data_IF_554994676274
#
_entry.id   IF_554994676274
#
_cell.length_a   1.000
_cell.length_b   1.000
_cell.length_c   1.000
_cell.angle_alpha   90.00
_cell.angle_beta   90.00
_cell.angle_gamma   90.00
#
_symmetry.space_group_name_H-M   'P 1'
#
loop_
_entity.id
_entity.type
_entity.pdbx_description
1 polymer ?
#
# COMPACT_ATOMS: atom_id res chain seq x y z
N UNK A 1 82.10 -44.92 27.22
CA UNK A 1 81.16 -45.77 28.02
C UNK A 1 79.98 -45.38 27.77
N UNK A 2 79.03 -45.87 27.90
CA UNK A 2 77.48 -46.14 28.30
C UNK A 2 76.62 -45.46 26.98
N UNK A 3 76.65 -45.95 25.81
CA UNK A 3 75.24 -47.37 25.95
C UNK A 3 73.71 -46.45 25.32
N UNK A 4 73.29 -46.78 24.01
CA UNK A 4 71.77 -46.77 24.18
C UNK A 4 70.89 -45.91 23.85
N UNK A 5 69.86 -45.66 23.27
CA UNK A 5 69.20 -46.49 21.89
C UNK A 5 68.86 -44.98 20.98
N UNK A 6 68.83 -45.16 19.36
CA UNK A 6 68.65 -45.73 18.51
C UNK A 6 66.88 -45.71 17.88
N UNK A 7 66.60 -44.97 16.69
CA UNK A 7 66.24 -44.98 15.36
C UNK A 7 65.88 -44.19 14.51
N UNK A 8 66.63 -43.83 13.67
CA UNK A 8 65.85 -43.28 12.22
C UNK A 8 65.07 -42.57 11.84
N UNK A 9 65.09 -42.02 11.04
CA UNK A 9 65.57 -41.88 9.25
C UNK A 9 66.10 -40.44 9.01
N UNK A 10 67.23 -40.71 7.93
CA UNK A 10 67.66 -39.32 7.58
C UNK A 10 67.00 -39.52 6.21
N UNK A 11 66.75 -38.10 5.62
CA UNK A 11 66.44 -37.71 4.28
C UNK A 11 66.30 -36.55 4.40
N UNK A 12 67.41 -35.46 3.90
CA UNK A 12 68.25 -34.54 3.04
C UNK A 12 67.17 -33.59 2.67
N UNK A 13 67.99 -32.52 3.54
CA UNK A 13 68.32 -30.81 3.14
C UNK A 13 67.63 -30.29 1.56
N UNK A 14 67.10 -29.67 1.91
CA UNK A 14 67.38 -28.21 0.82
C UNK A 14 65.97 -26.77 1.14
N UNK A 15 66.56 -25.89 1.95
CA UNK A 15 65.99 -24.56 2.14
C UNK A 15 65.89 -23.96 1.21
N UNK A 16 64.44 -23.12 0.89
CA UNK A 16 64.34 -22.21 0.00
C UNK A 16 64.32 -21.88 -1.22
N UNK A 17 63.52 -21.37 -2.23
CA UNK A 17 63.01 -20.87 -2.98
C UNK A 17 61.58 -20.31 -2.81
N UNK A 18 61.16 -19.30 -2.15
CA UNK A 18 59.99 -19.03 -2.16
C UNK A 18 59.06 -19.01 -3.67
N UNK A 19 57.97 -19.37 -4.01
CA UNK A 19 56.67 -19.35 -4.81
C UNK A 19 55.04 -19.60 -4.04
N UNK A 20 54.54 -18.29 -4.46
CA UNK A 20 53.22 -17.59 -3.43
C UNK A 20 52.14 -19.24 -2.82
N UNK A 21 51.81 -19.71 -1.38
CA UNK A 21 50.56 -20.51 -1.89
C UNK A 21 49.75 -19.47 -2.11
N UNK A 22 49.60 -18.27 -2.05
CA UNK A 22 48.52 -17.18 -2.11
C UNK A 22 47.99 -17.55 -3.75
N UNK A 23 48.66 -17.71 -4.80
CA UNK A 23 48.38 -17.56 -6.22
C UNK A 23 47.39 -18.57 -6.37
N UNK A 24 48.05 -20.13 -6.07
CA UNK A 24 46.95 -21.36 -5.77
C UNK A 24 45.76 -21.23 -5.55
N UNK A 25 45.64 -20.35 -4.69
CA UNK A 25 44.30 -20.35 -3.64
C UNK A 25 43.31 -19.14 -4.45
N UNK A 26 44.46 -18.54 -5.02
CA UNK A 26 43.39 -17.38 -6.11
C UNK A 26 42.80 -18.16 -7.21
N UNK A 27 43.72 -18.65 -7.58
CA UNK A 27 43.25 -19.34 -9.40
C UNK A 27 42.46 -20.76 -9.22
N UNK A 28 41.64 -21.02 -8.09
CA UNK A 28 41.11 -22.51 -7.85
C UNK A 28 39.44 -21.23 -7.32
N UNK A 29 39.54 -20.48 -6.79
CA UNK A 29 38.31 -19.43 -6.62
C UNK A 29 37.97 -18.83 -7.58
N UNK A 30 38.68 -18.87 -8.72
CA UNK A 30 38.64 -18.19 -10.45
C UNK A 30 38.02 -19.19 -11.15
N UNK A 31 38.09 -20.87 -10.95
CA UNK A 31 37.39 -21.41 -11.98
C UNK A 31 35.77 -21.97 -11.50
N UNK A 32 35.56 -21.50 -10.76
CA UNK A 32 33.51 -21.73 -10.89
C UNK A 32 33.39 -19.63 -10.81
N UNK A 33 33.08 -19.45 -11.84
CA UNK A 33 31.89 -18.58 -11.89
C UNK A 33 31.11 -17.82 -11.01
N UNK A 34 31.27 -16.82 -10.64
CA UNK A 34 30.58 -16.38 -10.07
C UNK A 34 29.89 -16.65 -8.99
N UNK A 35 30.28 -16.33 -7.44
CA UNK A 35 29.59 -16.03 -6.46
C UNK A 35 28.45 -15.61 -6.39
N UNK A 36 27.52 -15.14 -7.13
CA UNK A 36 26.34 -14.92 -7.24
C UNK A 36 25.78 -14.82 -5.99
N UNK A 37 25.96 -14.00 -5.21
CA UNK A 37 25.29 -13.44 -3.70
C UNK A 37 23.54 -13.14 -3.92
N UNK A 38 22.95 -14.04 -3.59
CA UNK A 38 22.01 -13.91 -3.87
C UNK A 38 21.09 -13.36 -2.35
N UNK A 39 20.29 -12.32 -2.02
CA UNK A 39 19.93 -11.95 -0.75
C UNK A 39 18.71 -11.06 -0.61
N UNK A 40 18.01 -11.01 0.67
CA UNK A 40 16.62 -10.17 0.58
C UNK A 40 16.83 -8.64 1.33
N UNK A 41 16.49 -8.01 0.66
CA UNK A 41 16.64 -6.75 1.77
C UNK A 41 15.23 -6.20 1.74
N UNK A 42 15.04 -5.71 2.95
CA UNK A 42 14.22 -4.53 2.88
C UNK A 42 14.90 -3.13 3.55
N UNK A 43 14.25 -2.13 2.95
CA UNK A 43 14.97 -1.12 2.54
C UNK A 43 13.85 0.19 2.66
N UNK A 44 13.46 1.30 3.69
CA UNK A 44 13.31 2.65 3.20
C UNK A 44 13.72 3.43 2.96
N UNK A 45 13.33 4.68 2.12
CA UNK A 45 14.36 5.35 1.66
C UNK A 45 14.52 6.39 2.60
N UNK A 46 15.67 7.10 2.85
CA UNK A 46 15.88 8.39 3.88
C UNK A 46 15.95 9.20 2.58
N UNK A 47 15.74 10.58 3.42
CA UNK A 47 16.22 11.96 3.05
C UNK A 47 17.12 12.21 1.63
N UNK A 48 18.44 11.70 2.57
CA UNK A 48 19.79 11.86 1.63
C UNK A 48 19.51 10.46 0.34
N UNK A 49 18.52 9.69 0.58
CA UNK A 49 18.60 9.04 -0.41
C UNK A 49 17.70 9.25 -1.83
N UNK A 50 16.90 10.55 -1.45
CA UNK A 50 16.14 10.90 -2.32
C UNK A 50 17.16 12.44 -3.12
N UNK A 51 17.72 12.92 -2.43
CA UNK A 51 18.72 13.71 -2.38
C UNK A 51 19.84 13.14 -3.66
N UNK A 52 20.57 12.02 -3.89
CA UNK A 52 21.32 11.06 -4.32
C UNK A 52 20.30 10.82 -5.51
N UNK A 53 19.44 10.58 -5.84
CA UNK A 53 18.12 10.27 -6.67
C UNK A 53 17.73 11.81 -7.61
N UNK A 54 18.53 12.63 -7.06
CA UNK A 54 18.34 14.29 -7.97
C UNK A 54 16.67 14.72 -7.44
N UNK A 55 15.98 13.80 -6.43
CA UNK A 55 14.87 14.25 -6.48
C UNK A 55 14.66 15.31 -4.93
N UNK A 56 14.66 16.62 -5.21
CA UNK A 56 14.22 17.88 -4.58
C UNK A 56 13.30 18.07 -3.53
N UNK A 57 12.75 17.12 -3.63
CA UNK A 57 11.09 17.24 -2.76
C UNK A 57 11.05 15.79 -1.88
N UNK A 58 12.24 15.13 -1.38
CA UNK A 58 12.23 13.87 -1.04
C UNK A 58 10.67 13.09 -0.97
N UNK A 59 10.45 13.09 -2.27
CA UNK A 59 9.47 11.83 -2.66
C UNK A 59 9.17 11.65 -4.11
N UNK A 60 8.88 10.59 -4.92
CA UNK A 60 8.50 10.24 -5.56
C UNK A 60 6.98 10.90 -6.83
N UNK A 61 7.42 11.39 -7.75
CA UNK A 61 5.66 11.99 -8.62
C UNK A 61 4.95 10.83 -9.08
N UNK A 62 5.79 9.90 -9.03
CA UNK A 62 4.81 8.18 -9.44
C UNK A 62 5.28 7.01 -9.48
N UNK A 63 4.38 5.76 -9.43
CA UNK A 63 5.20 5.22 -8.82
C UNK A 63 5.91 4.78 -10.57
N UNK A 64 5.81 5.04 -11.52
CA UNK A 64 6.55 4.82 -12.61
C UNK A 64 7.78 5.59 -12.44
N UNK A 65 8.47 6.65 -11.89
CA UNK A 65 9.20 7.21 -11.65
C UNK A 65 10.60 6.34 -10.44
N UNK A 66 9.59 5.71 -9.76
CA UNK A 66 10.34 4.95 -8.59
C UNK A 66 10.74 3.54 -9.16
N UNK A 67 9.97 3.06 -10.29
CA UNK A 67 10.16 1.73 -11.23
C UNK A 67 11.62 2.26 -11.97
N UNK A 68 11.51 3.17 -12.44
CA UNK A 68 12.98 3.59 -13.15
C UNK A 68 13.75 4.03 -12.69
N UNK A 69 14.22 4.32 -11.89
CA UNK A 69 15.26 4.81 -10.77
C UNK A 69 15.74 4.41 -9.61
N UNK A 70 14.64 3.62 -9.24
CA UNK A 70 15.10 2.27 -8.09
C UNK A 70 16.28 1.45 -8.28
N UNK A 71 16.13 0.72 -9.50
CA UNK A 71 16.91 -0.31 -9.98
C UNK A 71 18.35 0.22 -10.20
N UNK A 72 18.76 1.06 -10.76
CA UNK A 72 19.88 2.11 -10.74
C UNK A 72 20.33 2.43 -9.21
N UNK A 73 19.83 2.96 -8.30
CA UNK A 73 20.06 2.85 -6.96
C UNK A 73 20.14 1.66 -6.10
N UNK A 74 19.21 0.17 -6.10
CA UNK A 74 20.00 -0.46 -5.78
C UNK A 74 21.19 -1.36 -6.19
N UNK A 75 21.33 -1.27 -7.24
CA UNK A 75 22.60 -1.59 -7.91
C UNK A 75 24.40 -0.90 -7.36
N UNK A 76 24.05 -0.03 -6.97
CA UNK A 76 25.19 1.19 -6.19
C UNK A 76 25.14 0.92 -5.22
N UNK A 77 23.15 0.94 -4.24
CA UNK A 77 23.85 0.52 -2.86
C UNK A 77 23.97 -1.07 -2.45
N UNK A 78 24.24 -1.92 -3.53
CA UNK A 78 23.82 -3.36 -3.35
C UNK A 78 24.41 -3.88 -4.09
N UNK A 79 25.66 -3.73 -4.68
CA UNK A 79 26.52 -4.02 -5.54
C UNK A 79 27.09 -5.56 -5.90
N UNK A 80 26.99 -5.82 -4.24
CA UNK A 80 27.65 -7.60 -4.62
C UNK A 80 26.08 -8.15 -4.50
N UNK A 81 24.97 -7.94 -4.54
CA UNK A 81 24.14 -8.52 -4.63
C UNK A 81 23.66 -9.06 -5.90
N UNK A 82 23.26 -10.37 -5.81
CA UNK A 82 23.33 -10.85 -7.74
C UNK A 82 21.71 -11.77 -7.81
N UNK A 83 21.98 -12.57 -9.82
CA UNK A 83 20.55 -13.19 -9.24
C UNK A 83 19.93 -13.80 -8.23
N UNK A 84 18.67 -13.77 -8.48
CA UNK A 84 18.08 -14.43 -7.56
C UNK A 84 17.74 -13.38 -5.82
N UNK A 85 18.41 -12.11 -5.98
CA UNK A 85 18.29 -11.45 -4.86
C UNK A 85 16.75 -10.74 -4.85
N UNK A 86 16.09 -10.03 -3.69
CA UNK A 86 15.06 -9.71 -3.87
C UNK A 86 15.09 -8.29 -2.75
N UNK A 87 14.49 -7.10 -3.42
CA UNK A 87 14.92 -6.19 -2.45
C UNK A 87 12.81 -5.31 -2.32
N UNK A 88 12.58 -5.53 -1.41
CA UNK A 88 11.28 -4.73 -0.81
C UNK A 88 11.58 -2.97 -0.54
N UNK A 89 11.25 -2.46 -1.17
CA UNK A 89 11.81 -0.69 -0.82
C UNK A 89 10.63 0.35 -0.46
N UNK A 90 10.51 0.58 0.23
CA UNK A 90 9.62 1.65 1.02
C UNK A 90 10.06 2.87 0.59
N UNK A 91 9.17 3.72 -0.27
CA UNK A 91 9.65 5.42 -0.38
C UNK A 91 8.24 5.91 -0.55
N UNK A 92 8.32 7.49 -0.38
CA UNK A 92 7.44 8.57 0.01
C UNK A 92 7.23 8.95 -1.79
N UNK A 93 5.76 8.54 -1.91
CA UNK A 93 5.16 8.69 -3.48
C UNK A 93 4.35 10.29 -2.94
N UNK A 94 4.32 11.21 -3.51
CA UNK A 94 3.68 12.64 -3.83
C UNK A 94 2.16 12.19 -3.92
N UNK A 95 1.34 12.35 -2.26
CA UNK A 95 0.35 12.45 -2.84
C UNK A 95 -0.92 13.13 -1.89
N UNK A 96 -1.03 14.24 -3.28
CA UNK A 96 -1.64 16.06 -2.47
C UNK A 96 -3.82 15.33 -2.09
N UNK A 97 -3.59 16.03 -1.00
CA UNK A 97 -5.08 15.78 -0.83
C UNK A 97 -5.34 17.26 -0.94
N UNK A 98 -6.55 17.39 -1.76
CA UNK A 98 -6.90 18.88 -1.33
C UNK A 98 -8.30 19.21 -0.16
N UNK A 99 -7.46 20.64 -0.20
CA UNK A 99 -7.65 21.26 0.93
C UNK A 99 -8.45 22.42 0.71
N UNK A 100 -9.58 22.77 1.63
CA UNK A 100 -10.13 24.28 1.07
C UNK A 100 -10.13 24.95 2.38
N UNK A 101 -10.78 26.52 2.11
CA UNK A 101 -10.60 27.35 3.22
C UNK A 101 -11.73 28.66 2.45
N UNK A 102 -12.65 28.85 3.88
CA UNK A 102 -13.75 29.60 3.30
C UNK A 102 -14.19 30.82 4.82
N UNK A 103 -14.42 31.74 4.57
CA UNK A 103 -15.28 32.47 5.76
C UNK A 103 -16.24 32.10 6.04
N UNK A 104 -16.56 31.78 7.21
CA UNK A 104 -17.92 31.37 8.09
C UNK A 104 -19.15 32.11 7.93
N UNK A 105 -19.81 31.50 6.65
CA UNK A 105 -21.35 32.22 6.29
C UNK A 105 -22.55 31.98 7.50
N UNK A 106 -23.56 32.47 8.31
CA UNK A 106 -24.01 32.54 8.87
C UNK A 106 -25.45 32.62 8.51
N UNK A 107 -26.04 31.45 8.31
CA UNK A 107 -27.47 31.60 7.66
C UNK A 107 -28.38 32.51 8.50
N UNK A 108 -29.28 33.05 7.89
CA UNK A 108 -30.20 34.14 8.79
C UNK A 108 -31.55 32.85 8.75
N UNK A 109 -32.48 33.46 9.57
CA UNK A 109 -34.21 32.44 9.72
C UNK A 109 -34.87 32.87 8.85
N UNK A 110 -34.86 34.16 7.98
CA UNK A 110 -35.12 34.20 6.47
C UNK A 110 -34.83 33.01 5.53
N UNK A 111 -33.67 32.51 5.25
CA UNK A 111 -32.83 31.91 4.20
C UNK A 111 -33.37 30.44 4.68
N UNK A 112 -33.28 30.03 5.67
CA UNK A 112 -33.76 28.37 6.60
C UNK A 112 -35.36 28.45 5.99
N UNK A 113 -36.01 29.48 6.35
CA UNK A 113 -37.29 29.72 6.17
C UNK A 113 -37.81 29.21 4.28
N UNK A 114 -37.42 29.92 3.33
CA UNK A 114 -36.90 30.05 2.07
C UNK A 114 -36.99 28.63 1.85
N UNK A 115 -35.79 27.64 2.52
CA UNK A 115 -35.82 26.37 1.86
C UNK A 115 -37.21 25.68 2.76
N UNK A 116 -37.30 25.48 3.82
CA UNK A 116 -38.29 24.56 4.56
C UNK A 116 -39.38 25.18 4.51
N UNK A 117 -40.42 26.05 3.86
CA UNK A 117 -41.51 26.57 3.96
C UNK A 117 -41.82 27.05 4.94
N UNK A 118 -40.95 26.94 6.68
CA UNK A 118 -41.40 27.27 7.88
C UNK A 118 -40.88 28.33 8.03
N UNK A 119 -41.21 28.32 9.55
CA UNK A 119 -41.10 29.80 10.20
C UNK A 119 -40.45 29.77 11.83
N UNK A 120 -39.40 28.49 11.31
CA UNK A 120 -38.48 28.38 12.93
C UNK A 120 -37.47 28.69 12.92
N UNK A 121 -36.88 29.30 11.81
CA UNK A 121 -35.26 29.82 11.15
C UNK A 121 -34.34 29.15 11.67
N UNK A 122 -35.12 27.12 11.24
CA UNK A 122 -33.88 25.98 11.13
C UNK A 122 -34.73 24.82 10.12
N UNK A 123 -33.21 24.46 9.83
CA UNK A 123 -33.45 23.14 9.21
C UNK A 123 -33.89 22.15 9.72
N UNK A 124 -34.28 20.82 9.47
CA UNK A 124 -34.52 19.76 10.32
C UNK A 124 -34.84 18.38 9.75
N UNK A 125 -33.99 18.03 8.51
CA UNK A 125 -34.25 17.58 7.32
C UNK A 125 -32.53 17.49 6.50
N UNK A 126 -31.83 15.97 6.61
CA UNK A 126 -30.78 16.58 6.09
C UNK A 126 -30.22 16.78 4.59
N UNK A 127 -31.33 16.53 4.19
CA UNK A 127 -31.73 17.61 2.32
C UNK A 127 -31.80 18.93 2.48
N UNK A 128 -32.27 19.47 3.25
CA UNK A 128 -32.38 21.31 3.49
C UNK A 128 -31.02 22.01 3.11
N UNK A 129 -29.75 21.17 3.61
CA UNK A 129 -28.76 22.08 3.58
C UNK A 129 -28.77 22.10 1.92
N UNK A 130 -28.29 21.25 1.48
CA UNK A 130 -28.04 20.62 0.22
C UNK A 130 -29.19 21.51 -0.98
N UNK A 131 -31.00 21.59 -0.36
CA UNK A 131 -31.47 22.26 -1.09
C UNK A 131 -31.12 23.72 -1.28
N UNK A 132 -30.75 24.01 0.30
CA UNK A 132 -30.00 25.94 0.26
C UNK A 132 -28.82 26.33 -0.42
N UNK A 133 -27.96 24.82 -0.93
CA UNK A 133 -26.48 25.47 -2.19
C UNK A 133 -26.73 25.21 -3.28
N UNK A 134 -28.00 24.39 -4.03
CA UNK A 134 -28.14 23.88 -5.21
C UNK A 134 -29.21 25.35 -5.11
N UNK A 135 -29.63 26.01 -4.39
CA UNK A 135 -30.64 27.40 -4.44
C UNK A 135 -29.81 28.27 -4.82
N UNK A 136 -28.99 28.53 -4.02
CA UNK A 136 -27.70 29.62 -3.80
C UNK A 136 -26.96 29.43 -4.50
N UNK A 137 -26.04 28.68 -4.87
CA UNK A 137 -25.29 28.48 -5.74
C UNK A 137 -25.60 27.48 -6.83
N UNK A 138 -26.56 27.95 -8.26
CA UNK A 138 -26.79 27.06 -9.17
C UNK A 138 -25.80 26.90 -10.18
N UNK A 139 -24.57 27.73 -10.19
CA UNK A 139 -23.68 27.59 -11.25
C UNK A 139 -22.12 27.05 -10.34
N UNK A 140 -21.89 26.43 -9.45
CA UNK A 140 -20.78 26.08 -8.53
C UNK A 140 -20.09 25.07 -9.51
N UNK A 141 -18.82 25.41 -9.53
CA UNK A 141 -18.00 24.64 -10.30
C UNK A 141 -16.99 23.77 -9.39
N UNK A 142 -16.11 22.65 -10.23
CA UNK A 142 -15.62 21.80 -9.19
C UNK A 142 -14.50 22.59 -8.18
N UNK A 143 -14.02 22.30 -6.73
CA UNK A 143 -13.29 23.13 -6.59
C UNK A 143 -14.25 24.31 -5.57
N UNK A 144 -15.70 24.79 -5.99
CA UNK A 144 -15.76 25.54 -4.96
C UNK A 144 -15.97 25.11 -3.82
N UNK A 145 -16.14 26.25 -2.99
CA UNK A 145 -16.04 25.75 -1.39
C UNK A 145 -16.89 26.79 -0.49
N UNK A 146 -17.31 26.20 0.63
CA UNK A 146 -18.64 27.28 1.10
C UNK A 146 -18.15 26.59 2.64
N UNK A 147 -18.14 27.58 3.56
CA UNK A 147 -18.28 27.18 4.85
C UNK A 147 -19.81 27.80 5.67
N UNK A 148 -20.92 26.90 6.05
CA UNK A 148 -22.17 27.26 6.39
C UNK A 148 -22.21 27.23 7.57
N UNK A 149 -22.53 28.15 8.31
CA UNK A 149 -23.02 27.88 10.21
C UNK A 149 -24.78 27.97 10.09
N UNK A 150 -25.43 27.00 10.30
CA UNK A 150 -26.73 27.35 10.46
C UNK A 150 -27.29 26.03 11.68
N UNK A 151 -28.64 26.93 11.90
CA UNK A 151 -29.71 25.95 12.97
C UNK A 151 -29.91 24.77 12.34
N UNK A 152 -29.74 23.72 13.34
CA UNK A 152 -30.77 22.15 12.95
C UNK A 152 -31.55 21.39 14.20
N UNK A 153 -32.58 21.09 13.91
CA UNK A 153 -33.55 20.38 14.93
C UNK A 153 -33.46 18.93 14.70
N UNK A 154 -33.13 18.61 15.56
CA UNK A 154 -33.05 17.06 15.55
C UNK A 154 -33.75 16.52 16.58
N UNK A 155 -35.40 17.21 17.49
CA UNK A 155 -35.26 16.87 18.91
C UNK A 155 -34.59 17.93 19.90
N UNK A 156 -33.91 18.39 19.26
CA UNK A 156 -33.16 19.87 20.30
C UNK A 156 -32.26 20.97 19.06
N UNK A 157 -32.59 22.01 18.99
CA UNK A 157 -31.68 22.86 18.46
C UNK A 157 -30.56 22.98 18.55
N UNK A 158 -29.77 22.81 17.38
CA UNK A 158 -28.23 22.62 17.60
C UNK A 158 -27.37 23.48 16.55
N UNK A 159 -26.60 24.27 16.99
CA UNK A 159 -25.76 25.31 16.02
C UNK A 159 -24.58 24.31 15.00
N UNK A 160 -25.12 23.96 13.55
CA UNK A 160 -23.94 23.85 13.26
C UNK A 160 -22.94 24.17 12.01
N UNK A 161 -21.51 24.08 11.93
CA UNK A 161 -20.88 24.59 11.09
C UNK A 161 -20.41 23.48 10.32
N UNK A 162 -20.61 24.22 9.00
CA UNK A 162 -19.97 22.55 7.68
C UNK A 162 -19.24 23.48 6.92
N UNK A 163 -18.80 22.76 6.32
CA UNK A 163 -17.93 22.90 4.67
C UNK A 163 -18.73 22.30 3.70
N UNK A 164 -18.82 22.73 2.63
CA UNK A 164 -19.43 21.90 1.15
C UNK A 164 -17.93 22.41 0.06
N UNK A 165 -17.42 21.22 -0.65
CA UNK A 165 -17.18 21.68 -1.61
C UNK A 165 -17.90 21.12 -2.68
N UNK A 166 -17.57 21.85 -4.12
CA UNK A 166 -18.35 20.84 -5.02
C UNK A 166 -17.19 20.03 -5.80
N UNK A 167 -17.78 19.25 -6.02
CA UNK A 167 -16.79 17.98 -6.93
C UNK A 167 -17.63 16.89 -7.44
N UNK A 168 -16.89 16.89 -9.07
CA UNK A 168 -17.55 16.20 -9.81
C UNK A 168 -18.91 15.88 -9.80
N UNK A 169 -19.77 17.44 -9.87
CA UNK A 169 -21.22 17.85 -10.24
C UNK A 169 -21.68 17.70 -9.00
N UNK A 170 -21.20 17.29 -7.51
CA UNK A 170 -22.00 16.86 -6.19
C UNK A 170 -21.64 17.88 -5.05
N UNK A 171 -22.12 18.57 -3.92
CA UNK A 171 -21.26 18.96 -2.82
C UNK A 171 -21.45 17.59 -1.63
N UNK A 172 -19.89 17.87 -1.75
CA UNK A 172 -19.41 16.85 -0.80
C UNK A 172 -19.26 17.48 0.50
N UNK A 173 -19.73 17.01 1.44
CA UNK A 173 -19.59 17.87 2.99
C UNK A 173 -18.68 17.38 4.10
N UNK A 174 -17.94 18.11 4.36
CA UNK A 174 -16.97 18.36 5.60
C UNK A 174 -17.74 18.83 6.62
N UNK A 175 -17.68 17.95 7.58
CA UNK A 175 -18.27 18.05 9.13
C UNK A 175 -17.45 18.79 9.95
N UNK A 176 -17.81 19.97 10.25
CA UNK A 176 -16.79 20.75 11.41
C UNK A 176 -17.13 19.95 12.71
N UNK A 177 -15.88 20.85 13.81
CA UNK A 177 -16.22 20.02 15.18
C UNK A 177 -17.41 20.95 15.54
N UNK A 178 -18.27 20.46 16.71
CA UNK A 178 -18.98 20.92 17.75
C UNK A 178 -18.15 21.84 18.49
N UNK A 179 -19.36 22.63 19.17
CA UNK A 179 -18.81 23.62 20.46
C UNK A 179 -18.25 22.29 21.56
N UNK A 180 -19.32 21.50 22.07
CA UNK A 180 -18.50 20.51 23.11
C UNK A 180 -17.13 19.94 22.68
N UNK A 181 -16.98 19.50 21.40
CA UNK A 181 -15.57 18.92 20.62
C UNK A 181 -15.01 20.56 20.39
N UNK A 182 -14.69 21.20 20.64
CA UNK A 182 -14.28 22.22 20.95
C UNK A 182 -13.25 22.49 22.54
N UNK A 183 -14.71 23.07 23.41
CA UNK A 183 -14.41 22.88 24.90
C UNK A 183 -13.49 21.79 25.50
N UNK A 184 -13.80 20.49 24.57
CA UNK A 184 -13.08 19.14 25.36
C UNK A 184 -11.41 19.29 24.75
N UNK A 185 -11.48 19.79 23.81
CA UNK A 185 -9.99 20.49 23.08
C UNK A 185 -9.44 21.50 23.81
N UNK A 186 -10.38 21.87 24.86
CA UNK A 186 -9.57 23.46 25.47
C UNK A 186 -9.98 24.72 25.19
N UNK A 187 -10.83 25.12 23.99
CA UNK A 187 -11.17 25.86 23.71
C UNK A 187 -11.92 26.89 24.35
N UNK A 188 -12.18 27.70 24.61
CA UNK A 188 -13.37 28.67 24.95
C UNK A 188 -14.33 29.05 24.37
N UNK A 189 -13.91 29.21 22.76
CA UNK A 189 -14.88 29.54 21.74
C UNK A 189 -15.25 28.43 20.67
N UNK A 190 -15.62 28.33 19.73
CA UNK A 190 -15.90 27.22 18.74
C UNK A 190 -14.73 27.91 17.50
N UNK A 191 -13.29 27.88 17.59
CA UNK A 191 -12.44 27.66 17.04
C UNK A 191 -11.12 28.16 17.83
N UNK A 192 -9.84 27.80 17.17
CA UNK A 192 -8.69 27.80 17.15
C UNK A 192 -8.23 29.39 17.41
N UNK A 193 -6.68 29.36 17.74
CA UNK A 193 -5.90 30.95 17.59
C UNK A 193 -5.40 30.60 16.39
N UNK A 194 -4.42 29.68 16.25
CA UNK A 194 -4.34 29.45 15.23
C UNK A 194 -3.88 27.51 14.68
N UNK A 195 -3.19 27.87 13.29
CA UNK A 195 -3.13 26.20 12.56
C UNK A 195 -2.18 25.24 13.55
N UNK A 196 -1.01 26.05 13.97
CA UNK A 196 -0.37 24.95 15.15
C UNK A 196 -0.69 24.65 16.29
N UNK A 197 -1.99 25.13 16.75
CA UNK A 197 -3.10 25.17 17.96
C UNK A 197 -3.56 23.67 17.64
N UNK A 198 -4.51 24.00 16.79
CA UNK A 198 -4.39 22.99 15.84
C UNK A 198 -4.86 21.89 15.49
N UNK A 199 -3.52 21.75 14.60
CA UNK A 199 -2.54 20.53 14.38
C UNK A 199 -1.63 20.12 15.73
N UNK A 200 -2.29 20.29 16.95
CA UNK A 200 -1.24 19.74 17.75
C UNK A 200 -2.85 19.00 18.91
N UNK A 201 -4.28 19.74 18.47
CA UNK A 201 -5.44 19.32 19.15
C UNK A 201 -6.04 18.35 18.50
N UNK A 202 -6.25 18.65 17.11
CA UNK A 202 -7.29 18.22 16.21
C UNK A 202 -7.07 16.54 16.53
N UNK A 203 -5.60 15.93 15.96
CA UNK A 203 -5.12 14.55 16.06
C UNK A 203 -5.83 13.84 17.12
N UNK A 204 -5.80 14.73 17.77
CA UNK A 204 -6.52 14.04 19.50
C UNK A 204 -7.40 13.78 19.43
N UNK A 205 -8.11 15.04 19.21
CA UNK A 205 -9.77 14.74 18.51
C UNK A 205 -10.51 13.76 18.15
N UNK A 206 -9.52 13.38 16.86
CA UNK A 206 -10.16 12.74 15.65
C UNK A 206 -9.75 11.11 16.46
N UNK A 207 -9.31 10.72 17.62
CA UNK A 207 -9.17 9.47 18.14
C UNK A 207 -10.93 9.25 18.64
N UNK A 208 -11.21 10.49 19.65
CA UNK A 208 -12.55 10.63 20.12
C UNK A 208 -13.64 10.30 19.29
N UNK A 209 -13.46 11.25 17.61
CA UNK A 209 -14.50 11.23 16.86
C UNK A 209 -14.48 9.84 16.13
N UNK A 210 -13.59 8.90 15.70
CA UNK A 210 -13.31 7.75 15.16
C UNK A 210 -13.35 6.73 15.90
N UNK A 211 -14.23 6.92 17.53
CA UNK A 211 -13.66 5.57 17.91
C UNK A 211 -14.96 4.61 18.20
N UNK A 212 -15.63 4.65 17.27
CA UNK A 212 -16.93 4.49 17.09
C UNK A 212 -16.98 4.05 15.31
N UNK A 213 -16.07 4.29 14.51
CA UNK A 213 -15.73 4.02 13.04
C UNK A 213 -14.07 4.00 12.78
N UNK A 214 -13.34 3.07 13.73
CA UNK A 214 -12.09 2.91 13.99
C UNK A 214 -11.10 3.03 12.66
N UNK A 215 -10.02 3.60 12.34
CA UNK A 215 -9.41 3.70 11.40
C UNK A 215 -8.36 2.97 11.52
N UNK A 216 -8.13 2.09 10.09
CA UNK A 216 -6.57 1.36 9.40
C UNK A 216 -5.72 2.61 9.36
N UNK A 217 -4.52 1.89 9.84
CA UNK A 217 -3.44 2.62 9.55
C UNK A 217 -2.77 2.96 7.94
N UNK A 218 -2.74 3.81 7.67
CA UNK A 218 -2.41 4.48 6.47
C UNK A 218 -4.05 5.33 6.04
N UNK A 219 -4.72 5.29 6.65
CA UNK A 219 -6.37 5.94 6.45
C UNK A 219 -6.16 7.61 6.70
N UNK A 220 -6.62 7.95 5.65
CA UNK A 220 -5.98 9.65 5.35
C UNK A 220 -7.67 9.94 5.64
N UNK A 221 -7.82 11.16 6.73
CA UNK A 221 -9.12 11.82 6.84
C UNK A 221 -8.82 13.35 6.68
N UNK A 222 -10.01 13.97 6.11
CA UNK A 222 -10.20 15.85 6.30
C UNK A 222 -11.19 15.74 7.24
N UNK A 223 -10.60 16.97 8.37
CA UNK A 223 -11.10 17.62 8.92
C UNK A 223 -11.21 18.85 9.07
N UNK A 224 -12.06 19.43 9.65
CA UNK A 224 -12.86 20.79 9.43
C UNK A 224 -12.49 21.72 11.11
N UNK A 225 -11.62 22.52 10.54
CA UNK A 225 -11.39 23.56 11.90
C UNK A 225 -12.23 24.66 11.58
N UNK A 226 -12.21 25.81 12.32
CA UNK A 226 -12.35 27.04 12.66
C UNK A 226 -10.94 27.85 12.94
N UNK A 227 -10.52 28.62 12.76
CA UNK A 227 -9.65 29.79 13.19
C UNK A 227 -10.61 31.05 13.65
N UNK A 228 -10.31 31.73 14.44
CA UNK A 228 -10.15 33.26 14.33
C UNK A 228 -9.49 34.30 14.20
N UNK A 229 -9.52 35.07 12.94
CA UNK A 229 -9.03 35.86 12.07
C UNK A 229 -8.94 37.19 12.62
N UNK A 230 -9.39 37.42 13.76
CA UNK A 230 -9.66 38.81 14.10
C UNK A 230 -10.69 39.62 13.67
N UNK A 231 -11.02 41.06 14.39
CA UNK A 231 -12.05 41.44 13.49
C UNK A 231 -13.50 40.89 13.88
N UNK A 232 -13.87 40.37 14.60
CA UNK A 232 -14.82 38.78 14.73
C UNK A 232 -15.14 38.41 13.14
N UNK A 233 -14.00 38.19 12.27
CA UNK A 233 -14.21 37.57 11.66
C UNK A 233 -13.82 35.97 11.64
N UNK A 234 -14.07 34.27 11.52
CA UNK A 234 -13.58 33.47 11.56
C UNK A 234 -13.81 32.98 10.34
N UNK A 235 -12.82 31.57 9.78
CA UNK A 235 -12.39 31.06 8.88
C UNK A 235 -12.74 29.78 9.13
N UNK A 236 -13.04 28.85 8.31
CA UNK A 236 -12.99 27.46 8.07
C UNK A 236 -11.83 27.27 7.35
N UNK A 237 -10.99 25.90 8.01
CA UNK A 237 -9.66 25.29 6.96
C UNK A 237 -10.38 24.02 7.12
N UNK A 238 -9.91 23.13 5.87
CA UNK A 238 -9.77 21.65 5.89
C UNK A 238 -8.66 21.47 6.48
N UNK A 239 -8.19 20.20 7.04
CA UNK A 239 -6.82 19.53 7.10
C UNK A 239 -6.87 18.33 6.77
N UNK A 240 -6.15 18.13 6.32
CA UNK A 240 -6.02 16.21 5.82
C UNK A 240 -5.02 15.46 7.17
N UNK A 241 -5.55 14.59 8.03
CA UNK A 241 -4.77 13.55 9.13
C UNK A 241 -4.85 12.25 8.41
N UNK A 242 -3.21 11.84 8.77
CA UNK A 242 -3.30 10.11 8.68
C UNK A 242 -3.57 9.47 10.07
N UNK A 243 -3.98 8.22 10.03
CA UNK A 243 -3.96 7.64 11.16
C UNK A 243 -2.83 6.54 11.16
N UNK A 244 -1.64 6.40 11.85
CA UNK A 244 -0.58 5.76 12.20
C UNK A 244 -0.81 4.06 12.50
N UNK A 245 -2.32 3.74 12.90
CA UNK A 245 -2.11 2.89 13.86
C UNK A 245 -1.97 2.75 15.60
N UNK A 246 -2.07 3.58 15.72
CA UNK A 246 -2.19 4.56 16.98
C UNK A 246 -2.86 5.60 17.41
N UNK A 247 -2.56 6.76 16.46
CA UNK A 247 -2.82 8.36 17.00
C UNK A 247 -3.09 8.43 15.39
N UNK A 248 -3.96 9.95 15.10
CA UNK A 248 -3.75 10.87 13.91
C UNK A 248 -2.43 11.48 13.97
N UNK A 249 -2.05 12.10 12.66
CA UNK A 249 -0.77 12.70 12.39
C UNK A 249 -1.08 13.97 11.81
N UNK A 250 -0.80 15.36 11.50
CA UNK A 250 -0.99 15.60 9.95
C UNK A 250 -0.45 15.35 9.19
N UNK A 251 -1.42 15.35 7.89
CA UNK A 251 -0.96 14.59 6.59
C UNK A 251 -0.05 15.35 5.81
N UNK A 252 0.91 15.38 5.30
CA UNK A 252 1.96 15.76 4.80
C UNK A 252 2.10 15.80 3.04
N UNK A 253 0.70 15.10 2.71
CA UNK A 253 0.60 15.06 1.30
C UNK A 253 1.99 13.87 0.53
N UNK A 254 1.77 13.30 1.46
CA UNK A 254 3.07 11.82 1.02
C UNK A 254 2.59 10.80 1.79
N UNK A 255 2.47 9.45 0.79
CA UNK A 255 1.99 8.48 0.90
C UNK A 255 3.32 7.53 1.13
N UNK A 256 3.65 7.08 2.03
CA UNK A 256 4.63 5.38 1.92
C UNK A 256 3.93 4.30 1.24
N UNK A 257 4.61 4.07 0.13
CA UNK A 257 4.12 2.64 -1.10
C UNK A 257 5.78 1.97 -1.14
N UNK A 258 5.19 0.96 -0.90
CA UNK A 258 6.49 -0.23 -0.91
C UNK A 258 6.24 -0.91 -2.41
N UNK A 259 7.53 -1.10 -3.23
CA UNK A 259 7.95 -1.56 -4.19
C UNK A 259 8.71 -2.49 -4.05
N UNK A 260 8.61 -4.04 -4.55
CA UNK A 260 9.26 -4.82 -4.77
C UNK A 260 10.42 -5.00 -5.95
N UNK A 261 11.65 -5.56 -6.18
CA UNK A 261 12.41 -5.95 -7.26
C UNK A 261 12.76 -7.03 -6.77
N UNK A 262 13.14 -7.59 -8.19
CA UNK A 262 14.10 -8.67 -7.95
C UNK A 262 15.49 -8.45 -8.92
N UNK A 263 16.33 -9.46 -8.52
CA UNK A 263 17.69 -9.33 -9.65
C UNK A 263 17.60 -10.08 -10.51
N UNK A 264 17.72 -9.82 -11.69
CA UNK A 264 17.90 -10.91 -12.83
C UNK A 264 19.32 -11.87 -13.03
N UNK A 265 20.30 -11.16 -12.68
CA UNK A 265 21.55 -11.34 -12.91
C UNK A 265 22.43 -9.87 -13.70
N UNK A 266 21.46 -9.57 -14.10
CA UNK A 266 22.08 -8.12 -14.96
C UNK A 266 21.93 -7.00 -13.81
N UNK A 267 20.34 -6.81 -13.62
CA UNK A 267 20.29 -5.20 -13.08
C UNK A 267 18.70 -6.02 -12.22
N UNK A 268 18.41 -5.51 -11.16
CA UNK A 268 17.08 -4.74 -10.23
C UNK A 268 15.94 -4.33 -11.85
N UNK A 269 14.74 -5.35 -11.48
CA UNK A 269 13.72 -4.95 -12.37
C UNK A 269 12.40 -5.20 -10.87
N UNK A 270 11.53 -4.19 -11.31
CA UNK A 270 10.10 -4.11 -10.73
C UNK A 270 9.65 -5.53 -10.99
N UNK A 271 9.69 -6.39 -9.34
CA UNK A 271 9.03 -7.70 -9.20
C UNK A 271 7.78 -7.52 -8.57
N UNK A 272 6.42 -7.01 -9.18
CA UNK A 272 5.30 -7.07 -9.01
C UNK A 272 4.77 -8.52 -8.65
N UNK A 273 5.83 -9.77 -8.84
CA UNK A 273 5.29 -11.04 -8.63
C UNK A 273 4.35 -11.44 -7.12
N UNK A 274 3.38 -11.95 -7.62
CA UNK A 274 2.56 -12.16 -5.42
C UNK A 274 2.93 -13.76 -5.27
N UNK A 275 2.86 -13.93 -4.37
CA UNK A 275 3.21 -15.77 -3.74
C UNK A 275 2.47 -15.92 -3.61
N UNK A 276 1.53 -17.30 -3.45
CA UNK A 276 0.32 -17.91 -3.24
C UNK A 276 0.53 -19.28 -3.16
N UNK A 277 0.05 -19.83 -2.22
CA UNK A 277 0.20 -21.38 -1.74
C UNK A 277 -1.16 -21.81 -2.01
N UNK A 278 -2.10 -22.55 -2.66
CA UNK A 278 -3.39 -22.99 -3.19
C UNK A 278 -3.86 -23.72 -1.46
N UNK A 279 -4.61 -23.20 -0.99
CA UNK A 279 -5.23 -23.64 -0.13
C UNK A 279 -6.11 -25.06 -0.27
N UNK A 280 -6.90 -25.90 0.40
CA UNK A 280 -7.67 -27.01 0.25
C UNK A 280 -8.77 -26.83 -0.29
N UNK A 281 -9.30 -25.29 0.29
CA UNK A 281 -10.54 -24.87 -0.89
C UNK A 281 -10.55 -24.33 -2.27
N UNK A 282 -9.48 -24.54 -3.00
CA UNK A 282 -8.91 -23.73 -4.62
C UNK A 282 -9.87 -25.13 -5.46
N UNK A 283 -8.99 -26.10 -4.44
CA UNK A 283 -9.36 -27.48 -5.58
C UNK A 283 -10.23 -27.78 -5.69
N UNK A 284 -11.54 -27.71 -5.03
CA UNK A 284 -12.93 -28.27 -5.22
C UNK A 284 -13.01 -26.74 -6.53
N UNK A 285 -12.79 -25.54 -6.71
CA UNK A 285 -13.06 -24.65 -7.77
C UNK A 285 -12.58 -25.37 -9.03
N UNK A 286 -11.30 -25.44 -8.67
CA UNK A 286 -10.85 -25.78 -10.22
C UNK A 286 -11.72 -27.44 -10.31
N UNK A 287 -11.99 -28.57 -9.76
CA UNK A 287 -12.71 -29.01 -10.32
C UNK A 287 -14.31 -28.81 -10.33
N UNK A 288 -15.03 -27.80 -10.04
CA UNK A 288 -16.01 -27.51 -10.30
C UNK A 288 -16.29 -26.87 -11.93
N UNK A 289 -14.66 -25.63 -11.91
CA UNK A 289 -14.53 -25.08 -13.18
C UNK A 289 -14.20 -26.17 -14.90
N UNK A 290 -13.44 -27.16 -13.90
CA UNK A 290 -13.08 -27.85 -15.16
C UNK A 290 -13.44 -29.29 -15.35
N UNK A 291 -14.43 -29.79 -14.65
CA UNK A 291 -14.64 -31.13 -14.79
C UNK A 291 -15.15 -31.86 -16.07
N UNK A 292 -15.72 -30.77 -16.57
CA UNK A 292 -16.20 -31.10 -18.29
C UNK A 292 -15.36 -31.32 -19.37
N UNK A 293 -14.06 -30.42 -18.83
CA UNK A 293 -13.32 -30.30 -19.92
C UNK A 293 -12.15 -31.70 -19.47
N UNK A 294 -11.99 -31.71 -18.56
CA UNK A 294 -10.65 -32.76 -17.93
C UNK A 294 -11.31 -33.93 -16.90
N UNK A 295 -12.31 -34.59 -16.90
CA UNK A 295 -13.55 -35.16 -15.89
C UNK A 295 -12.45 -36.30 -15.31
N UNK A 296 -11.49 -36.81 -15.98
CA UNK A 296 -10.41 -37.88 -15.20
C UNK A 296 -8.76 -37.01 -14.19
N UNK A 297 -8.44 -35.97 -14.95
CA UNK A 297 -7.76 -35.11 -13.82
C UNK A 297 -8.44 -34.77 -12.74
N UNK A 298 -9.61 -33.96 -12.75
CA UNK A 298 -10.31 -33.35 -11.82
C UNK A 298 -11.05 -34.41 -10.91
N UNK A 299 -11.61 -35.14 -11.47
CA UNK A 299 -11.93 -36.49 -11.17
C UNK A 299 -10.50 -36.97 -10.41
N UNK A 300 -9.51 -37.27 -10.20
CA UNK A 300 -8.68 -37.40 -9.28
C UNK A 300 -8.36 -36.28 -8.11
N UNK A 301 -8.17 -34.82 -8.76
CA UNK A 301 -7.99 -33.83 -7.60
C UNK A 301 -9.25 -33.82 -6.92
N UNK A 302 -10.09 -33.96 -7.15
CA UNK A 302 -11.54 -34.37 -6.02
C UNK A 302 -11.17 -35.38 -5.37
N UNK A 303 -10.82 -36.14 -5.51
CA UNK A 303 -10.76 -37.33 -4.61
C UNK A 303 -9.24 -37.09 -3.51
N UNK A 304 -8.24 -36.61 -4.13
CA UNK A 304 -7.06 -36.31 -3.74
C UNK A 304 -6.50 -34.91 -2.55
N UNK A 305 -6.80 -33.84 -3.72
CA UNK A 305 -6.64 -32.44 -3.16
C UNK A 305 -5.05 -32.12 -3.81
N UNK A 306 -4.51 -32.72 -4.91
CA UNK A 306 -3.55 -32.46 -5.82
C UNK A 306 -3.46 -32.43 -7.48
N UNK A 307 -2.67 -32.31 -8.26
CA UNK A 307 -2.23 -32.37 -9.07
C UNK A 307 -1.49 -34.04 -9.58
N UNK A 308 -2.56 -34.83 -10.35
CA UNK A 308 -1.29 -35.85 -10.63
C UNK A 308 -0.60 -35.77 -11.62
N UNK A 309 0.87 -36.28 -11.21
CA UNK A 309 1.97 -35.54 -12.41
C UNK A 309 2.65 -36.93 -12.65
N UNK A 310 2.35 -38.13 -12.38
CA UNK A 310 3.05 -39.22 -13.52
C UNK A 310 2.63 -39.37 -14.52
N UNK A 311 4.06 -39.12 -15.75
CA UNK A 311 3.63 -39.01 -16.89
C UNK A 311 2.96 -40.38 -17.74
N UNK A 312 1.82 -40.02 -18.12
CA UNK A 312 0.90 -41.14 -18.96
C UNK A 312 0.06 -41.80 -18.54
N UNK A 313 -0.19 -41.15 -17.13
CA UNK A 313 -1.77 -41.30 -16.33
C UNK A 313 -2.84 -41.03 -17.08
N UNK A 314 -3.99 -40.94 -17.51
CA UNK A 314 -5.00 -40.64 -17.78
C UNK A 314 -5.50 -39.48 -16.87
N UNK A 315 -5.00 -39.22 -15.71
CA UNK A 315 -5.44 -37.86 -14.80
C UNK A 315 -4.06 -37.17 -15.02
N UNK A 316 -3.32 -37.48 -15.68
CA UNK A 316 -2.65 -36.21 -15.61
C UNK A 316 -2.46 -34.64 -15.96
N UNK A 317 -2.13 -33.89 -15.43
CA UNK A 317 -2.10 -32.23 -15.34
C UNK A 317 -0.64 -32.23 -16.04
N UNK A 318 -0.94 -31.92 -17.23
CA UNK A 318 0.05 -30.91 -17.96
C UNK A 318 0.29 -29.57 -17.29
N UNK A 319 1.43 -28.60 -17.55
CA UNK A 319 1.95 -27.46 -17.33
C UNK A 319 0.79 -26.49 -17.96
N UNK A 320 0.45 -27.16 -19.14
CA UNK A 320 -0.42 -25.93 -19.36
C UNK A 320 -2.25 -26.19 -18.81
N UNK A 321 -2.54 -27.48 -18.27
CA UNK A 321 -3.72 -27.21 -17.88
C UNK A 321 -3.71 -26.80 -16.38
N UNK A 322 -2.72 -27.31 -15.65
CA UNK A 322 -2.42 -26.46 -14.41
C UNK A 322 -1.91 -24.89 -14.76
N UNK A 323 -1.94 -23.98 -15.51
CA UNK A 323 -2.04 -22.82 -16.04
C UNK A 323 -3.20 -22.39 -16.44
N UNK A 324 -4.36 -22.81 -17.05
CA UNK A 324 -5.76 -22.92 -16.77
C UNK A 324 -6.31 -22.98 -15.43
N UNK A 325 -5.96 -24.23 -14.66
CA UNK A 325 -6.39 -24.37 -13.10
C UNK A 325 -6.28 -22.84 -12.18
N UNK A 326 -4.86 -22.24 -12.48
CA UNK A 326 -4.26 -20.87 -12.06
C UNK A 326 -5.09 -19.95 -12.06
N UNK A 327 -5.72 -19.67 -13.51
CA UNK A 327 -6.76 -18.95 -14.16
C UNK A 327 -8.10 -18.88 -12.94
N UNK A 328 -8.55 -20.04 -13.55
CA UNK A 328 -10.08 -20.27 -12.31
C UNK A 328 -9.71 -19.50 -10.74
N UNK A 329 -8.74 -19.93 -10.37
CA UNK A 329 -8.26 -19.60 -8.80
C UNK A 329 -8.45 -18.61 -8.82
N UNK A 330 -7.16 -18.03 -9.35
CA UNK A 330 -6.57 -16.50 -9.28
C UNK A 330 -7.62 -15.64 -9.89
N UNK A 331 -8.87 -15.82 -10.89
CA UNK A 331 -9.60 -14.80 -11.14
C UNK A 331 -10.62 -14.64 -10.09
N UNK A 332 -11.14 -15.56 -8.97
CA UNK A 332 -11.39 -15.42 -7.89
C UNK A 332 -11.23 -14.76 -6.83
N UNK A 333 -9.91 -14.99 -6.78
CA UNK A 333 -9.04 -14.80 -5.62
C UNK A 333 -8.46 -13.29 -5.56
N UNK A 334 -8.47 -12.56 -6.79
CA UNK A 334 -7.98 -11.54 -7.29
C UNK A 334 -8.48 -10.88 -9.02
N UNK A 335 -10.38 -10.83 -8.51
CA UNK A 335 -10.56 -10.23 -9.63
C UNK A 335 -10.38 -9.42 -10.48
N UNK A 336 -10.29 -8.30 -9.68
CA UNK A 336 -9.96 -6.62 -9.88
C UNK A 336 -7.91 -7.00 -10.67
N UNK A 337 -7.38 -7.93 -10.54
CA UNK A 337 -5.61 -7.84 -10.66
C UNK A 337 -5.77 -7.10 -11.96
N UNK A 338 -4.60 -6.62 -12.30
CA UNK A 338 -4.15 -5.36 -13.13
C UNK A 338 -3.61 -6.64 -14.40
N UNK A 339 -3.76 -5.98 -15.54
CA UNK A 339 -2.87 -6.41 -16.81
C UNK A 339 -1.20 -6.77 -16.40
N UNK A 340 -0.86 -7.50 -16.59
CA UNK A 340 0.92 -7.81 -16.34
C UNK A 340 1.23 -8.28 -14.48
N UNK A 341 0.26 -8.26 -13.90
CA UNK A 341 0.14 -8.49 -12.61
C UNK A 341 1.08 -9.98 -12.65
N UNK A 342 1.99 -10.53 -12.10
CA UNK A 342 2.02 -12.00 -12.05
C UNK A 342 2.63 -12.57 -10.54
N UNK A 343 1.80 -13.73 -10.49
CA UNK A 343 2.00 -14.88 -9.19
C UNK A 343 2.54 -16.21 -9.65
N UNK A 344 3.32 -16.71 -8.77
CA UNK A 344 4.14 -18.08 -8.57
C UNK A 344 3.27 -18.29 -7.73
N UNK A 345 2.54 -19.56 -7.95
CA UNK A 345 1.70 -20.17 -7.08
C UNK A 345 1.89 -21.68 -6.84
N UNK A 346 2.46 -21.98 -5.87
CA UNK A 346 2.61 -23.46 -5.02
C UNK A 346 1.46 -24.45 -4.67
N UNK A 347 1.67 -25.87 -5.46
CA UNK A 347 0.65 -26.68 -5.13
C UNK A 347 0.83 -27.88 -4.91
N UNK A 348 0.08 -28.83 -4.66
CA UNK A 348 0.24 -30.04 -4.31
C UNK A 348 -0.21 -30.70 -5.57
N UNK A 349 1.30 -31.90 -5.60
CA UNK A 349 1.36 -32.60 -6.79
C UNK A 349 0.90 -34.10 -5.97
N UNK A 350 1.23 -35.08 -6.82
CA UNK A 350 1.67 -36.52 -6.79
C UNK A 350 1.75 -36.96 -8.27
N UNK A 351 3.35 -37.94 -8.20
CA UNK A 351 4.21 -38.01 -9.06
C UNK A 351 4.71 -39.67 -9.33
N UNK A 352 4.26 -40.10 -8.02
CA UNK A 352 4.20 -41.48 -7.56
C UNK A 352 4.96 -40.81 -5.80
N UNK A 353 5.24 -39.82 -5.01
CA UNK A 353 4.91 -39.54 -3.93
C UNK A 353 4.27 -37.97 -3.82
N UNK A 354 3.89 -38.00 -2.58
CA UNK A 354 3.00 -36.23 -2.84
C UNK A 354 4.54 -35.39 -2.26
N UNK A 355 4.04 -34.12 -2.87
CA UNK A 355 5.16 -32.96 -2.94
C UNK A 355 4.47 -32.06 -3.14
N UNK A 356 5.07 -30.65 -3.58
CA UNK A 356 4.74 -29.68 -4.27
C UNK A 356 5.52 -28.86 -5.16
N UNK A 357 4.68 -28.59 -5.98
CA UNK A 357 5.35 -27.56 -7.42
C UNK A 357 5.06 -26.71 -7.33
N UNK A 358 5.67 -25.48 -8.02
CA UNK A 358 5.34 -23.92 -8.34
C UNK A 358 5.31 -24.05 -9.64
N UNK A 359 4.44 -22.91 -10.49
CA UNK A 359 3.93 -22.02 -11.25
C UNK A 359 3.69 -20.78 -11.83
N UNK A 360 4.53 -20.23 -12.26
CA UNK A 360 4.68 -18.99 -12.58
C UNK A 360 3.60 -18.29 -13.63
N UNK A 361 2.54 -17.61 -13.36
CA UNK A 361 1.47 -16.91 -14.09
C UNK A 361 1.64 -15.38 -14.29
N UNK A 362 1.17 -15.10 -15.33
CA UNK A 362 1.24 -13.52 -15.70
C UNK A 362 -0.73 -13.29 -16.46
N UNK A 363 -0.88 -12.72 -15.64
CA UNK A 363 -2.00 -12.11 -15.98
C UNK A 363 -2.08 -11.01 -17.40
N UNK A 364 -2.42 -11.60 -19.09
CA UNK A 364 -2.17 -11.15 -20.13
C UNK A 364 -3.76 -11.11 -20.90
N UNK A 365 -4.32 -10.35 -21.41
CA UNK A 365 -5.15 -10.13 -22.59
C UNK A 365 -6.80 -10.77 -21.07
N UNK A 366 -6.54 -10.39 -19.65
CA UNK A 366 -7.53 -10.38 -18.93
C UNK A 366 -7.71 -12.45 -18.76
N UNK A 367 -6.76 -12.79 -18.92
CA UNK A 367 -6.42 -14.52 -18.53
C UNK A 367 -5.31 -14.36 -17.77
N UNK A 368 -5.07 -15.40 -16.94
CA UNK A 368 -3.93 -15.96 -16.45
C UNK A 368 -3.13 -16.83 -17.27
N UNK A 369 -2.09 -16.45 -17.82
CA UNK A 369 -1.06 -17.46 -18.64
C UNK A 369 0.23 -17.76 -17.87
N UNK A 370 1.06 -19.00 -18.55
CA UNK A 370 2.41 -19.70 -17.98
C UNK A 370 3.19 -17.85 -18.64
N UNK A 371 3.79 -17.97 -17.72
CA UNK A 371 5.01 -16.39 -17.69
C UNK A 371 6.01 -17.26 -18.84
#
# INVERSE_FOLDING_TARGET
MKKLIYVCAIALSAIIVGCNPLEDIHEDVNKNSSLEISGDVVYTLEDDDYEDLDLNFGNFSSNDDAKDLLPDFLSDKYPALGKGSSALITYKLYNRVDTYEADVYELSDEEHNAITGKTFGNFDRSNHIYDYLEATYPDAEDGDFVSLRYRFYNGSESTLTDGFAFENGEWIKFTGFTEDQYQAMGEGFPNFSSEDEANVKIPIALVDVYKFDPKSAGDIVLAMYELYQGGGVTRSFTAAYVYNGSEFLPYENELDVTLQFGHDGTTWVPDNTIKYTLEASDYPLIVEALSDKYPAATGSMDNYGNFERRPGNAAEWTPAMIAEAMDVVLSKLNPDAEEGQKYVVTYDIYNGSSGTEDIAVIKTDGVWVLQ
#
